data_IF_886805581502
#
_entry.id   IF_886805581502
#
_cell.length_a   1.000
_cell.length_b   1.000
_cell.length_c   1.000
_cell.angle_alpha   90.00
_cell.angle_beta   90.00
_cell.angle_gamma   90.00
#
_symmetry.space_group_name_H-M   'P 1'
#
loop_
_entity.id
_entity.type
_entity.pdbx_description
1 polymer ?
#
# COMPACT_ATOMS: atom_id res chain seq x y z
N UNK A 1 -15.07 4.22 -39.37
CA UNK A 1 -13.51 4.96 -38.78
C UNK A 1 -13.27 4.90 -37.37
N UNK A 2 -13.13 3.97 -36.89
CA UNK A 2 -13.12 4.26 -35.04
C UNK A 2 -11.65 4.71 -34.32
N UNK A 3 -10.61 5.46 -35.13
CA UNK A 3 -9.54 6.32 -35.34
C UNK A 3 -9.79 6.92 -34.10
N UNK A 4 -10.57 8.25 -34.64
CA UNK A 4 -10.78 9.47 -33.76
C UNK A 4 -10.59 9.43 -31.85
N UNK A 5 -11.61 8.88 -31.89
CA UNK A 5 -11.97 8.56 -30.04
C UNK A 5 -10.79 8.37 -29.42
N UNK A 6 -9.41 7.44 -29.99
CA UNK A 6 -8.45 7.19 -29.15
C UNK A 6 -7.37 8.58 -29.18
N UNK A 7 -7.25 9.22 -30.22
CA UNK A 7 -6.62 10.18 -30.68
C UNK A 7 -6.91 11.09 -29.83
N UNK A 8 -8.29 11.64 -29.20
CA UNK A 8 -8.79 12.67 -28.69
C UNK A 8 -8.22 12.43 -26.90
N UNK A 9 -8.79 10.72 -26.74
CA UNK A 9 -8.54 10.54 -25.08
C UNK A 9 -6.49 10.57 -24.68
N UNK A 10 -5.74 10.38 -25.98
CA UNK A 10 -4.35 10.76 -25.81
C UNK A 10 -3.79 11.88 -25.85
N UNK A 11 -4.32 12.98 -26.30
CA UNK A 11 -4.44 14.58 -26.55
C UNK A 11 -4.48 14.95 -24.71
N UNK A 12 -5.99 14.21 -24.29
CA UNK A 12 -6.36 14.70 -22.55
C UNK A 12 -5.68 14.27 -21.60
N UNK A 13 -4.98 13.39 -21.61
CA UNK A 13 -4.20 12.57 -21.02
C UNK A 13 -2.41 13.24 -21.02
N UNK A 14 -2.14 13.48 -22.51
CA UNK A 14 -1.10 14.26 -22.81
C UNK A 14 -0.97 16.10 -21.94
N UNK A 15 -1.91 16.51 -22.21
CA UNK A 15 -2.32 18.20 -21.62
C UNK A 15 -2.60 17.77 -20.25
N UNK A 16 -3.16 16.85 -19.46
CA UNK A 16 -3.07 16.68 -18.47
C UNK A 16 -1.84 16.62 -17.81
N UNK A 17 -0.74 16.08 -18.04
CA UNK A 17 0.69 15.58 -17.65
C UNK A 17 0.75 16.71 -18.07
N UNK A 18 1.23 17.76 -18.61
CA UNK A 18 1.90 18.59 -19.02
C UNK A 18 1.31 19.78 -18.39
N UNK A 19 0.22 20.09 -17.55
CA UNK A 19 -0.27 20.77 -16.70
C UNK A 19 0.18 20.59 -14.98
N UNK A 20 -0.03 19.40 -14.89
CA UNK A 20 1.20 18.54 -13.75
C UNK A 20 2.39 18.91 -13.77
N UNK A 21 3.40 18.98 -14.87
CA UNK A 21 4.56 19.01 -14.56
C UNK A 21 4.99 20.56 -14.98
N UNK A 22 3.70 21.72 -15.72
CA UNK A 22 4.13 22.96 -15.55
C UNK A 22 4.11 23.44 -14.43
N UNK A 23 3.17 22.95 -13.57
CA UNK A 23 3.23 23.60 -12.00
C UNK A 23 4.08 23.31 -10.97
N UNK A 24 4.90 22.23 -11.35
CA UNK A 24 6.07 22.14 -10.61
C UNK A 24 7.31 23.49 -10.52
N UNK A 25 7.14 23.91 -9.59
CA UNK A 25 8.35 24.79 -8.93
C UNK A 25 9.50 24.09 -9.46
N UNK A 26 10.39 25.01 -9.86
CA UNK A 26 11.90 24.38 -10.32
C UNK A 26 12.54 24.15 -8.84
N UNK A 27 12.19 24.49 -7.56
CA UNK A 27 12.55 24.48 -6.34
C UNK A 27 12.15 23.04 -5.70
N UNK A 28 10.71 22.62 -6.53
CA UNK A 28 10.11 20.90 -6.25
C UNK A 28 10.86 20.08 -7.01
N UNK A 29 11.40 20.03 -8.37
CA UNK A 29 12.44 19.51 -8.74
C UNK A 29 13.68 19.03 -8.74
N UNK A 30 14.13 20.14 -7.95
CA UNK A 30 15.51 19.84 -6.85
C UNK A 30 14.84 19.36 -5.96
N UNK A 31 14.15 19.34 -4.63
CA UNK A 31 13.70 18.65 -3.89
C UNK A 31 13.56 17.31 -4.22
N UNK A 32 13.08 16.88 -4.90
CA UNK A 32 12.50 15.60 -5.77
C UNK A 32 14.08 14.93 -5.86
N UNK A 33 14.74 15.49 -6.77
CA UNK A 33 16.05 15.27 -7.54
C UNK A 33 16.98 14.90 -5.92
N UNK A 34 17.51 15.68 -5.05
CA UNK A 34 17.58 15.70 -3.54
C UNK A 34 17.39 14.54 -2.83
N UNK A 35 16.08 14.88 -3.26
CA UNK A 35 15.45 13.54 -1.84
C UNK A 35 15.84 12.22 -2.35
N UNK A 36 15.53 12.13 -3.88
CA UNK A 36 15.92 10.73 -4.49
C UNK A 36 17.61 10.54 -4.28
N UNK A 37 18.55 11.44 -3.97
CA UNK A 37 19.62 11.40 -3.88
C UNK A 37 19.99 10.48 -2.32
N UNK A 38 19.11 11.33 -1.39
CA UNK A 38 19.32 10.79 0.27
C UNK A 38 18.68 9.19 0.07
N UNK A 39 18.06 9.15 -0.76
CA UNK A 39 17.52 7.64 -0.40
C UNK A 39 18.27 6.51 -1.26
N UNK A 40 19.54 6.65 -2.13
CA UNK A 40 20.01 6.02 -2.69
C UNK A 40 21.63 5.61 -2.08
N UNK A 41 21.67 4.31 -2.74
CA UNK A 41 22.99 3.14 -1.95
C UNK A 41 23.86 4.67 -2.56
N UNK A 42 24.10 5.07 -3.14
CA UNK A 42 24.93 6.52 -3.88
C UNK A 42 25.97 7.48 -2.54
N UNK A 43 24.69 8.01 -1.90
CA UNK A 43 24.64 8.88 -1.05
C UNK A 43 25.47 7.97 0.36
N UNK A 44 25.42 7.02 1.20
CA UNK A 44 25.95 6.35 1.72
C UNK A 44 27.43 5.97 1.02
N UNK A 45 27.84 5.53 0.16
CA UNK A 45 28.91 5.47 -0.55
C UNK A 45 29.99 6.62 -0.32
N UNK A 46 29.21 8.07 -0.85
CA UNK A 46 30.10 9.28 -0.56
C UNK A 46 30.73 9.40 0.13
N UNK A 47 29.66 9.13 1.58
CA UNK A 47 30.17 9.69 2.92
C UNK A 47 31.05 9.08 3.38
N UNK A 48 31.09 7.41 3.14
CA UNK A 48 31.77 6.42 3.84
C UNK A 48 33.15 6.92 3.09
N UNK A 49 33.27 7.33 2.01
CA UNK A 49 34.66 7.68 1.18
C UNK A 49 35.28 9.31 1.44
N UNK A 50 34.29 9.71 1.96
CA UNK A 50 34.74 11.48 2.50
C UNK A 50 35.25 11.10 3.84
N UNK A 51 34.36 10.15 4.33
CA UNK A 51 35.25 9.74 5.90
C UNK A 51 35.86 9.14 6.10
N UNK A 52 36.20 8.21 4.99
CA UNK A 52 37.40 7.71 4.71
C UNK A 52 39.07 7.96 4.63
N UNK A 53 38.87 9.48 3.61
CA UNK A 53 39.76 10.01 2.93
C UNK A 53 40.00 11.06 4.47
N UNK A 54 38.70 11.91 5.09
CA UNK A 54 39.24 12.86 6.32
C UNK A 54 40.51 12.33 7.61
N UNK A 55 39.90 10.92 7.61
CA UNK A 55 40.32 10.13 8.52
C UNK A 55 41.86 9.73 8.34
N UNK A 56 42.07 9.32 7.00
CA UNK A 56 43.20 8.65 6.41
C UNK A 56 44.38 10.13 6.54
N UNK A 57 43.68 11.29 6.08
CA UNK A 57 44.28 13.04 5.83
C UNK A 57 44.84 13.20 6.86
N UNK A 58 43.95 13.19 8.18
CA UNK A 58 44.61 13.23 9.52
C UNK A 58 45.47 12.24 10.92
N UNK A 59 45.60 11.33 10.15
CA UNK A 59 46.19 10.35 10.38
C UNK A 59 47.36 10.17 10.28
N UNK A 60 47.99 10.91 8.82
CA UNK A 60 48.76 10.93 8.21
C UNK A 60 50.15 11.94 8.70
N UNK A 61 51.69 11.19 9.62
CA UNK A 61 52.48 11.50 10.15
C UNK A 61 53.02 12.30 8.84
N UNK A 62 52.86 14.43 8.95
CA UNK A 62 53.66 14.99 8.16
C UNK A 62 52.62 16.21 7.93
N UNK A 63 51.41 15.98 7.53
CA UNK A 63 50.20 17.01 7.71
C UNK A 63 49.85 17.49 9.03
N UNK A 64 49.71 19.09 8.95
CA UNK A 64 49.03 19.46 10.19
C UNK A 64 48.15 18.86 10.43
N UNK A 65 47.60 18.39 11.90
CA UNK A 65 46.25 17.61 12.30
C UNK A 65 45.03 18.45 12.56
N UNK A 66 44.49 19.02 11.35
CA UNK A 66 43.27 19.52 11.71
C UNK A 66 42.36 19.16 12.64
N UNK A 67 42.37 18.15 12.92
CA UNK A 67 41.33 17.29 13.90
C UNK A 67 41.89 16.18 14.44
N UNK A 68 42.74 16.88 15.49
CA UNK A 68 42.91 15.63 16.26
C UNK A 68 42.11 14.94 17.29
N UNK A 69 42.78 13.27 17.35
CA UNK A 69 41.66 12.09 17.94
C UNK A 69 41.17 12.95 19.44
N UNK A 70 39.89 12.97 19.22
CA UNK A 70 38.53 12.00 18.68
C UNK A 70 38.17 12.59 17.54
N UNK A 71 38.24 13.31 16.87
CA UNK A 71 37.79 14.15 15.43
C UNK A 71 36.33 14.86 16.00
N UNK A 72 36.58 15.86 16.66
CA UNK A 72 35.40 16.86 17.20
C UNK A 72 34.70 17.64 16.12
N UNK A 73 35.02 18.07 14.91
CA UNK A 73 34.85 18.69 14.15
C UNK A 73 34.41 17.96 13.46
N UNK A 74 34.36 16.50 12.75
CA UNK A 74 34.03 16.02 12.13
C UNK A 74 32.32 14.78 12.60
N UNK A 75 32.61 14.69 14.10
CA UNK A 75 31.51 14.74 14.77
C UNK A 75 30.61 15.53 14.61
N UNK A 76 30.85 16.96 14.91
CA UNK A 76 29.52 17.57 15.01
C UNK A 76 28.63 17.73 13.45
N UNK A 77 29.67 18.18 12.27
CA UNK A 77 28.93 17.98 11.23
C UNK A 77 28.02 16.73 10.98
N UNK A 78 28.92 16.02 11.21
CA UNK A 78 27.71 14.48 11.02
C UNK A 78 26.86 14.42 11.89
N UNK A 79 26.65 15.00 12.70
CA UNK A 79 25.63 15.04 13.71
C UNK A 79 24.13 15.80 13.14
N UNK A 80 24.66 17.41 12.53
CA UNK A 80 24.10 18.04 12.18
C UNK A 80 23.53 17.36 10.79
N UNK A 81 24.11 16.93 9.61
CA UNK A 81 24.07 15.71 8.71
C UNK A 81 23.15 15.08 8.80
N UNK A 82 22.85 14.11 9.85
CA UNK A 82 22.13 13.15 9.94
C UNK A 82 20.82 13.70 10.87
N UNK A 83 20.76 14.82 11.11
CA UNK A 83 19.61 15.36 11.37
C UNK A 83 18.95 16.15 10.30
N UNK A 84 19.52 16.58 9.34
CA UNK A 84 18.79 16.71 8.16
C UNK A 84 18.22 15.68 7.37
N UNK A 85 19.01 14.33 7.48
CA UNK A 85 18.93 13.82 6.35
C UNK A 85 18.03 12.76 7.23
N UNK A 86 17.71 12.61 8.12
CA UNK A 86 16.63 11.92 8.90
C UNK A 86 15.15 12.45 8.81
N UNK A 87 15.23 14.34 9.05
CA UNK A 87 14.00 15.16 8.12
C UNK A 87 13.63 14.72 7.07
N UNK A 88 14.91 14.35 6.03
CA UNK A 88 14.26 14.65 4.83
C UNK A 88 13.59 12.82 4.58
N UNK A 89 14.19 11.89 5.37
CA UNK A 89 13.63 10.47 5.41
C UNK A 89 12.51 10.77 5.81
N UNK A 90 11.58 11.27 6.67
CA UNK A 90 10.21 11.35 7.24
C UNK A 90 9.35 11.93 6.44
N UNK A 91 9.98 13.13 5.94
CA UNK A 91 9.04 13.95 4.79
C UNK A 91 8.71 13.16 3.64
N UNK A 92 9.67 12.32 3.43
CA UNK A 92 9.53 10.86 2.23
C UNK A 92 8.63 10.37 2.39
N UNK A 93 8.94 9.55 3.75
CA UNK A 93 7.77 8.75 4.32
C UNK A 93 6.15 9.24 4.50
N UNK A 94 6.13 10.12 4.85
CA UNK A 94 4.89 11.23 4.96
C UNK A 94 4.41 10.88 4.07
N UNK A 95 4.93 11.58 2.38
CA UNK A 95 4.69 11.48 1.04
C UNK A 95 4.45 10.18 0.45
N UNK A 96 5.36 9.78 0.51
CA UNK A 96 4.77 7.65 0.14
C UNK A 96 3.67 7.34 1.19
N UNK A 97 3.54 7.02 2.06
CA UNK A 97 2.22 7.06 3.19
C UNK A 97 1.07 7.75 2.84
N UNK A 98 1.12 9.02 2.24
CA UNK A 98 -0.26 9.24 1.61
C UNK A 98 -0.43 8.71 0.62
N UNK A 99 0.39 8.57 -0.44
CA UNK A 99 -0.15 7.92 -1.87
C UNK A 99 -0.43 6.95 -1.76
N UNK A 100 0.00 5.94 -0.36
CA UNK A 100 -0.09 4.37 0.01
C UNK A 100 -1.53 4.49 0.14
N UNK A 101 -2.30 5.79 1.13
CA UNK A 101 -3.82 5.96 1.43
C UNK A 101 -4.43 5.77 -0.03
N UNK A 102 -4.25 6.90 -0.60
CA UNK A 102 -4.82 6.82 -1.87
C UNK A 102 -4.86 6.00 -2.70
N UNK A 103 -4.17 4.60 -3.14
CA UNK A 103 -3.95 3.91 -3.71
C UNK A 103 -4.68 2.68 -3.34
N UNK A 104 -5.14 2.86 -1.78
CA UNK A 104 -5.97 1.93 -1.22
C UNK A 104 -7.24 2.13 -0.76
N UNK A 105 -7.73 3.67 -0.93
CA UNK A 105 -9.10 4.09 -0.89
C UNK A 105 -9.48 3.61 -2.68
N UNK A 106 -8.77 3.70 -3.74
CA UNK A 106 -9.05 3.72 -4.70
C UNK A 106 -9.18 2.06 -5.07
N UNK A 107 -8.25 1.38 -4.52
CA UNK A 107 -8.27 -0.02 -4.87
C UNK A 107 -9.71 -0.67 -3.96
N UNK A 108 -10.19 -0.23 -2.83
CA UNK A 108 -11.56 -0.39 -2.55
C UNK A 108 -13.13 -0.06 -2.93
N UNK A 109 -12.60 1.47 -3.72
CA UNK A 109 -13.76 1.62 -5.17
C UNK A 109 -13.88 0.06 -5.94
N UNK A 110 -12.44 0.55 -6.50
CA UNK A 110 -12.86 -0.74 -8.01
C UNK A 110 -13.21 -2.04 -7.15
N UNK A 111 -13.04 -2.53 -5.86
CA UNK A 111 -13.55 -3.89 -5.12
C UNK A 111 -15.02 -3.76 -4.95
N UNK A 112 -15.38 -2.43 -4.37
CA UNK A 112 -17.19 -2.35 -3.97
C UNK A 112 -17.74 -2.37 -5.37
N UNK A 113 -17.06 -1.60 -6.55
CA UNK A 113 -17.67 -1.73 -7.42
C UNK A 113 -17.87 -3.38 -8.57
N UNK A 114 -16.40 -4.10 -8.79
CA UNK A 114 -16.76 -5.06 -9.26
C UNK A 114 -17.57 -6.29 -8.22
N UNK A 115 -17.55 -6.30 -7.09
CA UNK A 115 -18.59 -7.03 -6.18
C UNK A 115 -20.40 -6.99 -7.00
N UNK A 116 -20.30 -5.35 -6.61
CA UNK A 116 -21.94 -4.68 -7.10
C UNK A 116 -21.72 -5.80 -8.68
N UNK A 117 -20.87 -5.24 -9.57
CA UNK A 117 -21.00 -6.27 -11.15
C UNK A 117 -21.45 -7.48 -10.97
N UNK A 118 -20.76 -8.03 -10.19
CA UNK A 118 -20.21 -9.63 -9.82
C UNK A 118 -21.98 -10.04 -9.25
N UNK A 119 -22.26 -9.34 -8.53
CA UNK A 119 -23.65 -9.63 -7.88
C UNK A 119 -24.98 -8.85 -9.26
N UNK A 120 -25.36 -7.98 -9.43
CA UNK A 120 -25.97 -7.61 -10.79
C UNK A 120 -26.00 -8.64 -11.91
N UNK A 121 -24.71 -9.36 -12.40
CA UNK A 121 -24.42 -10.33 -13.51
C UNK A 121 -24.79 -12.15 -12.90
N UNK A 122 -24.63 -12.24 -11.67
CA UNK A 122 -25.40 -13.33 -10.81
C UNK A 122 -26.49 -13.27 -10.58
N UNK A 123 -27.61 -11.80 -10.27
CA UNK A 123 -28.97 -11.92 -10.35
C UNK A 123 -29.58 -12.25 -11.67
N UNK A 124 -28.64 -11.23 -12.67
CA UNK A 124 -29.43 -11.48 -14.12
C UNK A 124 -29.18 -13.30 -14.13
N UNK A 125 -27.97 -13.82 -14.48
CA UNK A 125 -27.98 -15.29 -14.51
C UNK A 125 -29.02 -16.24 -13.87
N UNK A 126 -29.81 -15.96 -12.64
CA UNK A 126 -30.14 -16.68 -11.70
C UNK A 126 -32.09 -16.55 -12.73
N UNK A 127 -32.30 -14.98 -12.56
CA UNK A 127 -33.36 -14.19 -13.58
C UNK A 127 -33.65 -15.40 -15.25
N UNK A 128 -32.18 -15.88 -16.05
CA UNK A 128 -32.59 -16.29 -16.67
C UNK A 128 -32.37 -17.91 -16.60
N UNK A 129 -32.13 -18.59 -15.58
CA UNK A 129 -32.16 -19.88 -15.06
C UNK A 129 -33.83 -19.76 -14.73
N UNK A 130 -34.15 -18.87 -13.96
CA UNK A 130 -35.55 -19.40 -13.91
C UNK A 130 -36.67 -18.90 -15.20
N UNK A 131 -36.49 -18.38 -16.39
CA UNK A 131 -36.62 -18.38 -17.43
C UNK A 131 -36.27 -19.61 -18.43
N UNK A 132 -35.19 -20.04 -17.86
CA UNK A 132 -35.26 -21.82 -19.08
C UNK A 132 -35.97 -22.34 -18.20
N UNK A 133 -36.77 -22.81 -17.13
CA UNK A 133 -36.91 -23.84 -16.19
C UNK A 133 -36.04 -24.45 -15.17
N UNK A 134 -35.00 -23.98 -15.13
CA UNK A 134 -34.14 -24.58 -14.30
C UNK A 134 -34.09 -23.68 -12.70
N UNK A 135 -35.56 -23.06 -12.03
CA UNK A 135 -35.55 -22.23 -11.04
C UNK A 135 -35.18 -23.17 -9.87
N UNK A 136 -35.36 -24.39 -10.00
CA UNK A 136 -34.98 -25.46 -8.32
C UNK A 136 -33.33 -24.97 -8.69
N UNK A 137 -32.12 -24.61 -9.04
CA UNK A 137 -31.07 -24.18 -9.17
C UNK A 137 -30.64 -22.85 -9.03
N UNK A 138 -31.75 -22.11 -9.45
CA UNK A 138 -31.20 -20.86 -9.13
C UNK A 138 -32.02 -19.93 -7.94
N UNK A 139 -32.89 -21.04 -7.04
CA UNK A 139 -33.22 -20.88 -5.65
C UNK A 139 -32.60 -21.87 -4.78
N UNK A 140 -31.26 -22.24 -4.79
CA UNK A 140 -30.56 -22.88 -3.69
C UNK A 140 -29.59 -22.09 -2.88
N UNK A 141 -29.91 -22.45 -1.74
CA UNK A 141 -29.26 -21.73 -0.47
C UNK A 141 -28.14 -21.27 -1.00
N UNK A 142 -27.11 -21.67 -1.62
CA UNK A 142 -26.02 -21.22 -1.71
C UNK A 142 -25.56 -19.98 -2.72
N UNK A 143 -26.17 -20.22 -3.59
CA UNK A 143 -26.67 -19.14 -4.69
C UNK A 143 -27.62 -17.76 -4.45
N UNK A 144 -28.43 -18.16 -3.24
CA UNK A 144 -29.03 -16.96 -2.49
C UNK A 144 -28.25 -16.59 -1.69
N UNK A 145 -27.31 -17.07 -1.19
CA UNK A 145 -25.87 -16.53 -0.51
C UNK A 145 -25.34 -16.01 -1.26
N UNK A 146 -24.61 -15.95 -2.06
CA UNK A 146 -23.77 -15.48 -3.31
C UNK A 146 -24.33 -13.97 -3.52
N UNK A 147 -25.80 -14.05 -3.99
CA UNK A 147 -26.89 -13.05 -4.76
C UNK A 147 -26.96 -12.10 -3.42
N UNK A 148 -26.71 -12.16 -2.42
CA UNK A 148 -27.34 -10.97 -1.41
C UNK A 148 -26.44 -10.08 -1.68
N UNK A 149 -26.63 -9.23 -1.74
CA UNK A 149 -25.66 -7.92 -1.86
C UNK A 149 -24.85 -7.74 -0.01
N UNK A 150 -23.74 -8.29 0.41
CA UNK A 150 -22.95 -8.43 1.33
C UNK A 150 -22.89 -6.87 1.07
N UNK A 151 -23.75 -5.97 1.83
CA UNK A 151 -22.67 -4.49 1.99
C UNK A 151 -21.56 -4.69 2.69
N UNK A 152 -20.69 -4.24 2.38
CA UNK A 152 -18.99 -4.09 2.58
C UNK A 152 -18.95 -3.45 4.60
N UNK A 153 -20.20 -2.35 4.48
CA UNK A 153 -20.58 -1.82 5.61
C UNK A 153 -21.07 -2.74 7.28
N UNK A 154 -21.76 -3.69 6.35
CA UNK A 154 -21.66 -5.20 7.42
C UNK A 154 -20.58 -5.94 7.95
N UNK A 155 -20.18 -6.00 6.60
CA UNK A 155 -18.03 -6.51 7.13
C UNK A 155 -17.76 -5.40 8.03
N UNK A 156 -17.74 -4.20 7.33
CA UNK A 156 -16.61 -3.26 8.23
C UNK A 156 -17.39 -3.36 9.70
N UNK A 157 -18.52 -3.41 9.64
CA UNK A 157 -18.81 -3.56 11.06
C UNK A 157 -18.57 -4.71 11.86
N UNK A 158 -19.15 -6.00 11.36
CA UNK A 158 -18.95 -7.23 12.38
C UNK A 158 -16.80 -7.07 12.47
N UNK A 159 -15.83 -6.90 11.30
CA UNK A 159 -14.30 -6.64 12.18
C UNK A 159 -14.46 -5.68 12.66
N UNK A 160 -15.02 -4.67 12.97
CA UNK A 160 -15.21 -3.82 13.75
C UNK A 160 -15.36 -3.88 15.33
N UNK A 161 -16.52 -4.91 15.26
CA UNK A 161 -16.79 -5.09 16.39
C UNK A 161 -16.43 -6.22 17.14
N UNK A 162 -15.96 -7.27 16.28
CA UNK A 162 -15.02 -7.75 16.60
C UNK A 162 -13.61 -7.95 17.20
N UNK A 163 -12.86 -6.69 16.75
CA UNK A 163 -12.24 -5.81 17.11
C UNK A 163 -12.07 -5.39 18.12
N UNK A 164 -13.69 -4.53 18.67
CA UNK A 164 -13.69 -4.22 19.66
C UNK A 164 -13.80 -5.17 20.90
N UNK A 165 -14.56 -6.34 20.60
CA UNK A 165 -14.81 -7.39 21.33
C UNK A 165 -13.75 -8.35 21.72
N UNK A 166 -12.74 -7.97 21.05
CA UNK A 166 -11.48 -9.04 21.36
C UNK A 166 -10.53 -7.78 22.09
N UNK A 167 -10.66 -6.08 22.50
CA UNK A 167 -9.73 -5.16 23.12
C UNK A 167 -10.73 -5.48 24.33
N UNK A 168 -11.96 -5.10 24.42
CA UNK A 168 -12.92 -5.27 25.99
C UNK A 168 -13.15 -6.20 26.47
N UNK A 169 -12.89 -7.48 25.95
CA UNK A 169 -12.89 -9.03 26.53
C UNK A 169 -11.70 -9.19 26.38
N UNK A 170 -11.07 -9.60 27.61
CA UNK A 170 -9.72 -10.12 27.71
C UNK A 170 -9.60 -11.38 28.09
N UNK A 171 -10.42 -12.33 27.05
CA UNK A 171 -10.22 -13.65 26.86
C UNK A 171 -9.23 -13.59 25.42
N UNK A 172 -8.32 -13.88 25.27
CA UNK A 172 -7.24 -14.28 24.51
C UNK A 172 -7.28 -15.40 23.58
N UNK A 173 -7.18 -15.27 22.59
CA UNK A 173 -7.58 -15.87 21.31
C UNK A 173 -7.45 -17.67 21.27
N UNK A 174 -8.90 -17.86 21.35
CA UNK A 174 -9.08 -19.20 21.16
C UNK A 174 -8.67 -20.02 19.85
N UNK A 175 -7.91 -20.67 19.19
CA UNK A 175 -7.64 -20.92 18.09
C UNK A 175 -8.46 -21.49 17.64
N UNK A 176 -9.10 -21.47 16.64
CA UNK A 176 -10.19 -22.42 16.30
C UNK A 176 -10.02 -23.41 15.44
N UNK A 177 -9.63 -24.95 16.26
CA UNK A 177 -9.18 -25.98 16.21
C UNK A 177 -10.68 -26.98 15.69
N UNK A 178 -10.35 -26.95 14.49
CA UNK A 178 -11.39 -28.36 14.33
C UNK A 178 -12.64 -27.76 13.41
N UNK A 179 -12.43 -27.67 12.22
CA UNK A 179 -13.51 -28.66 11.21
C UNK A 179 -13.52 -30.13 11.65
N UNK A 180 -14.27 -30.41 12.88
CA UNK A 180 -14.94 -31.59 12.83
C UNK A 180 -15.91 -31.77 11.36
N UNK A 181 -15.76 -32.52 10.67
CA UNK A 181 -16.26 -33.24 9.95
C UNK A 181 -16.87 -34.74 10.95
N UNK A 182 -17.68 -34.45 11.55
CA UNK A 182 -18.70 -35.23 11.75
C UNK A 182 -20.07 -34.75 11.31
N UNK A 183 -20.08 -35.79 9.77
CA UNK A 183 -21.37 -35.72 9.52
C UNK A 183 -20.97 -36.64 8.27
N UNK A 184 -20.67 -38.30 9.12
CA UNK A 184 -21.14 -39.83 8.22
C UNK A 184 -20.84 -40.59 9.34
N UNK A 185 -22.08 -41.29 9.70
CA UNK A 185 -22.71 -42.38 9.78
C UNK A 185 -23.89 -42.87 10.39
N UNK A 186 -24.89 -42.40 10.02
CA UNK A 186 -26.09 -43.28 10.55
C UNK A 186 -26.05 -44.49 10.18
N UNK A 187 -26.57 -45.54 11.19
CA UNK A 187 -27.59 -46.75 10.93
C UNK A 187 -26.88 -47.91 10.69
N UNK A 188 -27.43 -48.94 11.15
CA UNK A 188 -27.50 -49.93 10.86
C UNK A 188 -26.63 -51.22 10.30
N UNK A 189 -26.28 -52.07 11.01
CA UNK A 189 -26.50 -53.32 10.97
C UNK A 189 -26.36 -54.23 12.03
N UNK A 190 -27.16 -55.20 12.51
CA UNK A 190 -27.55 -55.91 14.09
C UNK A 190 -27.70 -55.07 15.06
#
# INVERSE_FOLDING_TARGET
>A
MPHAHVQEHIELIARHEQEFLARRTPAERRIDAIAGFIGSIRFVLIHLTIFTVWIVWNLLPGLRRFDPPPFSLLQTVVAMESLLAASFILIRQTRLARRADERDHLMLQILLLSEKEITTVLNLERQMARQMGLGRFADSPEVRELSRDTPIEEVAQNIQQTITESENGGDGPQPVIGLGLSGERGADLE
#
